data_IF_086112351784
#
_entry.id   IF_086112351784
#
_cell.length_a   1.000
_cell.length_b   1.000
_cell.length_c   1.000
_cell.angle_alpha   90.00
_cell.angle_beta   90.00
_cell.angle_gamma   90.00
#
_symmetry.space_group_name_H-M   'P 1'
#
loop_
_entity.id
_entity.type
_entity.pdbx_description
1 polymer ?
#
# COMPACT_ATOMS: atom_id res chain seq x y z
N UNK A 1 -11.65 12.59 -14.27
CA UNK A 1 -10.42 12.74 -13.91
C UNK A 1 -9.40 12.19 -15.30
N UNK A 2 -8.65 13.43 -15.81
CA UNK A 2 -7.69 13.09 -16.46
C UNK A 2 -6.48 12.37 -15.63
N UNK A 3 -5.60 11.88 -15.64
CA UNK A 3 -4.56 11.14 -15.31
C UNK A 3 -3.48 11.44 -16.34
N UNK A 4 -2.12 12.02 -15.47
CA UNK A 4 -0.91 12.46 -16.19
C UNK A 4 -0.17 11.56 -15.86
N UNK A 5 0.88 11.23 -17.34
CA UNK A 5 1.14 10.12 -17.61
C UNK A 5 3.02 10.47 -17.73
N UNK A 6 2.80 11.51 -17.74
CA UNK A 6 4.31 12.29 -18.31
C UNK A 6 5.37 11.91 -17.08
N UNK A 7 4.66 12.15 -15.45
CA UNK A 7 5.23 12.14 -14.57
C UNK A 7 5.09 10.61 -13.81
N UNK A 8 5.92 10.39 -12.31
CA UNK A 8 5.80 9.51 -11.73
C UNK A 8 4.43 10.23 -10.77
N UNK A 9 3.43 9.11 -10.45
CA UNK A 9 2.06 9.35 -9.36
C UNK A 9 1.95 8.47 -8.57
N UNK A 10 1.49 9.11 -7.23
CA UNK A 10 1.26 7.56 -6.66
C UNK A 10 -0.63 7.43 -6.84
N UNK A 11 -0.25 5.71 -6.31
CA UNK A 11 -1.50 4.98 -6.56
C UNK A 11 -1.27 4.61 -4.65
N UNK A 12 -2.66 4.76 -4.11
CA UNK A 12 -3.26 4.33 -3.37
C UNK A 12 -4.39 3.40 -2.81
N UNK A 13 -4.68 2.21 -2.52
CA UNK A 13 -5.73 1.85 -1.88
C UNK A 13 -5.82 1.39 -0.05
N UNK A 14 -6.97 1.66 0.12
CA UNK A 14 -7.18 1.33 1.41
C UNK A 14 -8.32 0.17 1.43
N UNK A 15 -8.13 -0.95 1.92
CA UNK A 15 -9.01 -2.14 2.21
C UNK A 15 -9.65 -2.35 3.64
N UNK A 16 -10.65 -1.63 3.79
CA UNK A 16 -10.95 -2.18 5.07
C UNK A 16 -12.89 -2.21 5.36
N UNK A 17 -12.77 -3.91 5.90
CA UNK A 17 -14.08 -4.39 6.09
C UNK A 17 -14.78 -4.36 4.21
N UNK A 18 -15.59 -4.09 4.24
CA UNK A 18 -16.21 -3.79 3.51
C UNK A 18 -16.24 -2.57 2.55
N UNK A 19 -15.30 -1.70 3.12
CA UNK A 19 -14.92 -0.37 2.47
C UNK A 19 -13.97 -0.35 1.33
N UNK A 20 -13.59 -0.14 0.11
CA UNK A 20 -11.97 0.27 -0.67
C UNK A 20 -12.05 1.65 -1.01
N UNK A 21 -11.31 2.21 -0.74
CA UNK A 21 -10.74 3.91 -0.77
C UNK A 21 -9.79 3.84 -1.80
N UNK A 22 -10.04 4.76 -3.04
CA UNK A 22 -9.05 4.83 -4.03
C UNK A 22 -8.28 6.13 -4.04
N UNK A 23 -6.97 6.11 -4.03
CA UNK A 23 -6.27 7.52 -3.61
C UNK A 23 -5.16 7.78 -5.58
N UNK A 24 -5.29 9.46 -5.93
CA UNK A 24 -4.47 9.81 -6.57
C UNK A 24 -3.60 10.73 -6.16
N UNK A 25 -2.81 10.20 -6.28
CA UNK A 25 -1.66 11.60 -5.54
C UNK A 25 -2.23 12.42 -4.24
N UNK A 26 -2.92 11.57 -3.28
CA UNK A 26 -3.13 11.21 -2.12
C UNK A 26 -4.23 12.10 -1.76
N UNK A 27 -5.35 12.35 -3.11
CA UNK A 27 -6.58 13.10 -3.30
C UNK A 27 -7.71 11.55 -3.14
N UNK A 28 -8.78 11.59 -2.77
CA UNK A 28 -9.60 10.40 -2.81
C UNK A 28 -10.42 10.67 -4.28
N UNK A 29 -10.45 9.47 -5.21
CA UNK A 29 -11.08 9.40 -6.43
C UNK A 29 -11.97 8.75 -6.66
N UNK A 30 -11.87 7.41 -5.64
CA UNK A 30 -13.37 6.57 -5.20
C UNK A 30 -13.11 5.84 -4.02
N UNK A 31 -14.94 5.87 -3.98
CA UNK A 31 -15.10 4.86 -2.49
C UNK A 31 -16.16 3.81 -3.27
N UNK A 32 -15.76 2.65 -2.53
CA UNK A 32 -16.96 1.39 -3.04
C UNK A 32 -16.84 0.19 -1.78
N UNK A 33 -18.37 -0.21 -2.09
CA UNK A 33 -18.44 -0.92 -0.92
C UNK A 33 -19.24 -2.31 -1.44
N UNK A 34 -18.15 -3.16 -0.91
CA UNK A 34 -18.72 -4.98 -1.64
C UNK A 34 -17.94 -5.76 -0.43
N UNK A 35 -18.98 -6.72 -0.38
CA UNK A 35 -19.24 -7.36 0.87
C UNK A 35 -18.70 -9.28 0.17
N UNK A 36 -18.33 -9.34 -1.10
CA UNK A 36 -18.08 -10.38 -1.47
C UNK A 36 -16.30 -10.89 -1.46
N UNK A 37 -15.46 -9.93 -1.08
CA UNK A 37 -14.26 -9.85 -1.31
C UNK A 37 -13.48 -9.44 -0.19
N UNK A 38 -13.96 -10.33 0.88
CA UNK A 38 -12.89 -10.24 2.21
C UNK A 38 -10.77 -9.97 2.49
N UNK A 39 -10.92 -11.49 1.61
CA UNK A 39 -9.50 -11.58 1.57
C UNK A 39 -8.86 -11.69 0.26
N UNK A 40 -7.62 -11.58 -0.05
CA UNK A 40 -7.13 -12.07 -1.55
C UNK A 40 -5.43 -11.91 -1.72
N UNK A 41 -5.09 -11.75 -2.56
CA UNK A 41 -3.78 -11.67 -2.90
C UNK A 41 -3.72 -9.70 -3.48
N UNK A 42 -2.47 -9.61 -3.68
CA UNK A 42 -2.45 -8.04 -3.76
C UNK A 42 -1.48 -8.29 -5.36
N UNK A 43 -2.29 -7.48 -6.12
CA UNK A 43 -1.22 -7.25 -7.40
C UNK A 43 -0.88 -5.87 -8.22
N UNK A 44 -0.50 -5.70 -9.17
CA UNK A 44 -0.56 -4.74 -9.97
C UNK A 44 -1.22 -5.40 -11.51
N UNK A 45 -1.97 -4.86 -12.40
CA UNK A 45 -2.03 -5.06 -14.05
C UNK A 45 -1.84 -4.15 -14.39
N UNK A 46 -1.62 -3.86 -15.83
CA UNK A 46 -1.42 -3.21 -16.88
C UNK A 46 -1.88 -3.99 -17.89
N UNK A 47 -2.97 -3.39 -19.00
CA UNK A 47 -3.33 -3.35 -19.83
C UNK A 47 -3.75 -2.23 -21.02
N UNK A 48 -2.80 -2.93 -22.78
CA UNK A 48 -3.02 -2.66 -23.53
C UNK A 48 -1.47 -1.48 -23.70
N UNK A 49 -0.56 -1.50 -22.79
CA UNK A 49 0.58 -0.06 -22.84
C UNK A 49 1.63 -0.77 -21.89
N UNK A 50 2.72 -0.15 -21.87
CA UNK A 50 3.75 -0.47 -20.85
C UNK A 50 3.94 0.64 -19.69
N UNK A 51 3.97 -0.15 -18.43
CA UNK A 51 3.84 0.70 -17.29
C UNK A 51 5.38 0.16 -16.20
N UNK A 52 5.91 1.51 -16.21
CA UNK A 52 6.34 1.12 -14.91
C UNK A 52 6.24 1.31 -13.00
N UNK A 53 6.35 0.17 -12.60
CA UNK A 53 5.89 0.29 -11.08
C UNK A 53 6.79 0.26 -10.18
N UNK A 54 7.23 1.44 -9.66
CA UNK A 54 7.95 0.86 -8.39
C UNK A 54 7.61 1.29 -6.77
N UNK A 55 8.04 0.60 -5.96
CA UNK A 55 7.66 1.76 -4.40
C UNK A 55 6.36 0.73 -4.47
N UNK A 56 6.23 -0.60 -4.80
CA UNK A 56 5.21 -1.25 -4.33
C UNK A 56 4.93 -2.09 -3.09
N UNK A 57 4.64 -1.19 -2.50
CA UNK A 57 4.07 -1.61 -0.72
C UNK A 57 2.86 -2.09 -0.46
N UNK A 58 2.47 -3.21 0.60
CA UNK A 58 1.43 -4.22 0.91
C UNK A 58 1.55 -4.10 2.71
N UNK A 59 1.02 -3.11 3.30
CA UNK A 59 0.86 -3.10 4.55
C UNK A 59 -0.33 -3.17 5.45
N UNK A 60 -0.62 -3.28 7.12
CA UNK A 60 -1.54 -3.38 6.92
C UNK A 60 -1.61 -4.55 8.71
N UNK A 61 -2.82 -4.13 9.50
CA UNK A 61 -3.22 -5.21 10.27
C UNK A 61 -3.33 -6.96 9.30
N UNK A 62 -2.30 -7.78 10.15
CA UNK A 62 -2.10 -9.07 9.65
C UNK A 62 -1.41 -8.97 8.90
N UNK A 63 -0.96 -8.43 8.01
CA UNK A 63 0.40 -8.65 6.52
C UNK A 63 1.68 -8.61 7.20
N UNK A 64 2.64 -9.90 7.16
CA UNK A 64 3.45 -9.64 7.63
C UNK A 64 4.75 -8.81 6.81
N UNK A 65 5.46 -7.83 7.40
CA UNK A 65 6.49 -7.46 6.95
C UNK A 65 7.42 -8.24 5.88
N UNK A 66 7.62 -7.87 4.29
CA UNK A 66 7.95 -8.49 3.28
C UNK A 66 9.79 -8.83 3.98
N UNK A 67 10.14 -9.73 3.14
CA UNK A 67 11.36 -9.86 3.53
C UNK A 67 12.66 -9.20 3.73
N UNK A 68 12.99 -8.03 2.50
CA UNK A 68 13.54 -7.33 2.80
C UNK A 68 13.55 -5.91 4.41
N UNK A 69 12.08 -6.20 4.84
CA UNK A 69 12.08 -5.14 5.66
C UNK A 69 11.75 -6.25 6.40
N UNK A 70 12.68 -6.90 6.82
CA UNK A 70 12.82 -8.77 7.79
C UNK A 70 12.40 -7.96 9.80
N UNK A 71 11.45 -8.34 9.80
CA UNK A 71 10.91 -8.37 11.26
C UNK A 71 12.63 -8.92 12.29
N UNK A 72 12.86 -7.91 12.79
CA UNK A 72 14.33 -8.30 13.59
C UNK A 72 15.82 -8.11 12.59
N UNK A 73 15.36 -7.26 11.83
CA UNK A 73 16.71 -6.38 11.07
C UNK A 73 17.18 -5.49 12.12
N UNK A 74 18.49 -5.29 12.19
CA UNK A 74 19.20 -4.29 13.32
C UNK A 74 18.30 -3.00 13.04
N UNK A 75 18.16 -2.01 12.18
CA UNK A 75 17.55 -1.19 11.58
C UNK A 75 16.33 -1.44 12.51
N UNK A 76 15.25 -2.17 12.22
CA UNK A 76 14.23 -2.47 13.09
C UNK A 76 13.83 -2.52 14.48
N UNK A 77 14.96 -3.13 15.13
CA UNK A 77 15.32 -3.53 16.49
C UNK A 77 15.64 -2.49 17.37
N UNK A 78 16.56 -1.66 16.63
CA UNK A 78 17.01 0.00 17.33
C UNK A 78 15.59 1.08 16.85
N UNK A 79 14.93 0.98 16.16
CA UNK A 79 14.00 1.67 16.31
C UNK A 79 12.96 1.38 17.27
N UNK A 80 13.02 -0.13 17.23
CA UNK A 80 11.90 -0.39 18.39
C UNK A 80 12.44 0.17 19.82
N UNK A 81 13.37 -0.64 19.96
CA UNK A 81 14.32 0.08 21.55
C UNK A 81 14.06 1.55 21.29
N UNK A 82 14.15 2.36 21.21
CA UNK A 82 13.85 4.01 20.78
C UNK A 82 12.74 4.61 20.95
N UNK A 83 11.45 3.67 20.18
CA UNK A 83 10.62 3.95 21.00
C UNK A 83 9.79 4.02 22.30
N UNK A 84 10.74 2.91 22.87
CA UNK A 84 10.21 2.09 24.25
C UNK A 84 10.89 3.49 25.20
N UNK A 85 12.26 3.93 25.03
CA UNK A 85 12.88 4.83 25.72
C UNK A 85 12.19 5.70 26.19
N UNK A 86 11.50 7.03 24.93
CA UNK A 86 11.22 8.09 24.41
C UNK A 86 9.24 7.95 25.30
N UNK A 87 9.05 6.98 25.99
CA UNK A 87 7.86 6.60 26.67
C UNK A 87 7.86 7.47 28.38
#
# INVERSE_FOLDING_TARGET
>A
MEIDTKDWFQLKVIANGDTFEGYYDGKIVAEIKDKGLRAGKVGARVYGSTAHIDDFDVNGKGIEPSSVEAKGKLTTTWSAIKMVVER
#
